data_IF_803566585194
#
_entry.id   IF_803566585194
#
_cell.length_a   1.000
_cell.length_b   1.000
_cell.length_c   1.000
_cell.angle_alpha   90.00
_cell.angle_beta   90.00
_cell.angle_gamma   90.00
#
_symmetry.space_group_name_H-M   'P 1'
#
loop_
_entity.id
_entity.type
_entity.pdbx_description
1 polymer ?
#
# COMPACT_ATOMS: atom_id res chain seq x y z
N UNK A 1 4.00 -16.41 -6.78
CA UNK A 1 3.80 -15.85 -5.78
C UNK A 1 3.87 -14.04 -5.66
N UNK A 2 2.66 -14.09 -4.53
CA UNK A 2 2.16 -12.84 -4.66
C UNK A 2 2.79 -12.38 -3.61
N UNK A 3 3.42 -10.87 -3.61
CA UNK A 3 4.45 -9.73 -2.58
C UNK A 3 3.78 -8.98 -2.58
N UNK A 4 3.66 -8.22 -1.43
CA UNK A 4 2.62 -7.06 -1.10
C UNK A 4 3.91 -6.42 0.28
N UNK A 5 3.77 -4.93 -0.22
CA UNK A 5 4.37 -4.10 0.74
C UNK A 5 3.37 -3.36 1.50
N UNK A 6 3.50 -2.97 2.55
CA UNK A 6 2.56 -2.11 3.01
C UNK A 6 3.86 -1.21 3.83
N UNK A 7 3.53 0.14 3.40
CA UNK A 7 3.72 1.05 3.79
C UNK A 7 3.02 2.29 5.03
N UNK A 8 3.20 2.12 6.28
CA UNK A 8 2.64 3.08 7.45
C UNK A 8 3.69 3.58 8.27
N UNK A 9 3.94 4.38 9.09
CA UNK A 9 4.75 4.65 10.17
C UNK A 9 3.66 4.34 11.57
N UNK A 10 2.86 3.89 11.09
CA UNK A 10 1.94 3.78 12.56
C UNK A 10 2.15 2.02 12.79
N UNK A 11 2.94 1.39 13.55
CA UNK A 11 2.97 -0.11 13.80
C UNK A 11 0.94 -0.68 13.88
N UNK A 12 0.61 -0.14 14.61
CA UNK A 12 -0.89 -0.17 14.71
C UNK A 12 -1.67 -0.53 13.22
N UNK A 13 -1.30 0.22 12.57
CA UNK A 13 -1.90 0.07 10.81
C UNK A 13 -0.86 -1.26 10.07
N UNK A 14 0.23 -1.19 10.15
CA UNK A 14 1.25 -2.23 9.59
C UNK A 14 -0.15 -3.66 9.79
N UNK A 15 -0.25 -3.65 11.70
CA UNK A 15 -0.88 -4.98 12.06
C UNK A 15 -1.89 -4.58 11.34
N UNK A 16 -2.78 -4.41 11.14
CA UNK A 16 -4.03 -3.84 10.67
C UNK A 16 -3.92 -4.51 9.40
N UNK A 17 -3.03 -3.98 8.08
CA UNK A 17 -3.52 -4.35 6.79
C UNK A 17 -3.06 -5.92 7.23
N UNK A 18 -1.62 -6.11 8.12
CA UNK A 18 -1.19 -7.65 7.75
C UNK A 18 -2.22 -8.86 7.88
N UNK A 19 -2.51 -8.48 9.09
CA UNK A 19 -3.71 -9.25 9.26
C UNK A 19 -4.95 -9.43 8.60
N UNK A 20 -5.53 -8.22 7.90
CA UNK A 20 -6.62 -8.12 7.04
C UNK A 20 -5.90 -9.36 5.43
N UNK A 21 -4.91 -9.15 5.12
CA UNK A 21 -4.36 -9.78 4.12
C UNK A 21 -4.32 -11.09 4.42
N UNK A 22 -3.42 -11.26 5.61
CA UNK A 22 -3.62 -12.77 6.25
C UNK A 22 -5.09 -14.17 5.79
N UNK A 23 -6.00 -13.27 6.67
CA UNK A 23 -7.48 -13.56 6.62
C UNK A 23 -7.93 -13.63 5.12
N UNK A 24 -7.63 -12.47 4.03
CA UNK A 24 -8.01 -12.74 2.55
C UNK A 24 -6.76 -14.37 2.19
N UNK A 25 -5.67 -14.24 2.62
CA UNK A 25 -5.26 -15.50 1.61
C UNK A 25 -5.95 -16.68 2.21
N UNK A 26 -6.31 -16.83 3.73
CA UNK A 26 -6.79 -17.98 3.96
C UNK A 26 -8.41 -18.34 3.25
N UNK A 27 -9.02 -17.13 2.89
CA UNK A 27 -10.00 -17.35 1.93
C UNK A 27 -9.83 -17.67 0.47
N UNK A 28 -8.86 -17.29 0.32
CA UNK A 28 -8.79 -17.33 -1.08
C UNK A 28 -7.72 -18.88 -1.20
N UNK A 29 -7.71 -19.82 -0.32
CA UNK A 29 -7.01 -20.97 -0.13
C UNK A 29 -5.48 -20.94 -0.56
N UNK A 30 -4.82 -19.95 -0.67
CA UNK A 30 -3.77 -19.84 -0.70
C UNK A 30 -2.24 -19.53 0.55
N UNK A 31 -1.62 -20.11 0.22
CA UNK A 31 -0.40 -19.91 0.96
C UNK A 31 1.24 -18.98 0.53
N UNK A 32 0.82 -19.03 -0.79
CA UNK A 32 2.36 -18.47 -1.81
C UNK A 32 2.00 -17.39 -1.48
N UNK A 33 2.62 -16.67 -0.85
CA UNK A 33 2.39 -15.07 -0.45
C UNK A 33 3.66 -14.97 0.56
N UNK A 34 3.86 -13.22 0.29
CA UNK A 34 5.00 -12.62 0.92
C UNK A 34 4.45 -11.36 1.75
N UNK A 35 4.42 -10.69 2.49
CA UNK A 35 3.97 -9.34 3.01
C UNK A 35 5.39 -9.26 3.60
N UNK A 36 5.90 -8.04 3.03
CA UNK A 36 6.96 -7.03 3.55
C UNK A 36 6.43 -5.71 4.59
N UNK A 37 6.59 -4.67 5.33
CA UNK A 37 6.34 -3.73 6.19
C UNK A 37 7.17 -2.99 6.26
N UNK A 38 6.65 -1.67 5.95
CA UNK A 38 7.80 -0.36 5.96
C UNK A 38 7.24 0.46 6.72
N UNK A 39 8.37 1.43 7.54
CA UNK A 39 7.78 1.93 8.81
C UNK A 39 7.94 3.66 7.84
N UNK A 40 8.48 3.73 6.72
CA UNK A 40 8.62 5.46 6.48
C UNK A 40 8.54 4.83 4.57
N UNK A 41 8.49 5.93 4.05
CA UNK A 41 8.79 6.21 2.65
C UNK A 41 10.28 5.61 2.01
N UNK A 42 10.84 6.02 2.84
CA UNK A 42 12.28 5.88 2.49
C UNK A 42 13.01 4.02 2.21
N UNK A 43 12.11 3.96 3.62
CA UNK A 43 12.01 2.29 3.73
C UNK A 43 11.51 1.19 2.70
N UNK A 44 10.01 1.92 2.48
CA UNK A 44 9.70 1.38 1.10
C UNK A 44 10.44 1.50 0.23
N UNK A 45 10.69 2.67 -0.13
CA UNK A 45 12.06 2.95 -1.50
C UNK A 45 13.17 1.80 -1.45
N UNK A 46 13.53 1.20 -0.39
CA UNK A 46 14.81 0.17 -0.76
C UNK A 46 13.99 -0.53 -0.47
N UNK A 47 12.88 -1.35 -0.25
CA UNK A 47 12.14 -2.21 -0.43
C UNK A 47 12.00 -2.55 -1.84
N UNK A 48 11.53 -1.60 -2.49
CA UNK A 48 11.39 -1.49 -4.16
C UNK A 48 12.67 -1.52 -5.16
N UNK A 49 13.58 -0.92 -4.64
CA UNK A 49 14.83 -1.56 -5.37
C UNK A 49 15.09 -2.60 -5.19
N UNK A 50 15.34 -3.35 -3.99
CA UNK A 50 15.88 -4.80 -3.69
C UNK A 50 14.67 -5.96 -4.08
N UNK A 51 13.90 -5.72 -4.54
CA UNK A 51 12.70 -6.44 -5.52
C UNK A 51 12.47 -6.16 -6.67
N UNK A 52 13.26 -5.58 -7.26
CA UNK A 52 13.20 -4.85 -8.29
C UNK A 52 13.04 -5.91 -9.87
N UNK A 53 13.91 -7.32 -9.28
CA UNK A 53 14.01 -8.31 -10.11
C UNK A 53 12.45 -9.01 -10.26
N UNK A 54 11.88 -9.24 -8.56
CA UNK A 54 10.57 -10.11 -8.51
C UNK A 54 9.61 -8.53 -7.64
N UNK A 55 9.07 -7.85 -8.70
CA UNK A 55 7.98 -6.70 -8.22
C UNK A 55 7.36 -7.37 -7.18
N UNK A 56 6.84 -6.34 -6.22
CA UNK A 56 5.86 -6.68 -5.62
C UNK A 56 4.17 -6.28 -6.52
N UNK A 57 3.19 -7.62 -6.25
CA UNK A 57 1.94 -7.21 -6.88
C UNK A 57 1.01 -6.35 -6.40
N UNK A 58 1.24 -6.10 -4.99
CA UNK A 58 0.49 -4.77 -4.52
C UNK A 58 0.86 -4.22 -3.71
N UNK A 59 0.90 -2.58 -3.33
CA UNK A 59 1.50 -1.90 -2.14
C UNK A 59 0.46 -1.14 -1.97
N UNK A 60 0.11 -0.77 -0.51
CA UNK A 60 -0.78 -0.22 0.45
C UNK A 60 0.05 0.43 1.18
N UNK A 61 -0.03 1.73 0.64
CA UNK A 61 0.46 3.36 1.52
C UNK A 61 0.10 3.93 2.50
N UNK A 62 0.20 4.62 3.02
CA UNK A 62 -0.34 5.61 3.75
C UNK A 62 0.60 7.28 3.12
N UNK A 63 -0.18 8.38 3.21
CA UNK A 63 0.17 9.43 2.29
C UNK A 63 1.44 9.76 3.52
N UNK A 64 0.41 10.50 5.17
CA UNK A 64 0.91 10.95 5.96
C UNK A 64 2.17 10.12 6.89
N UNK A 65 3.36 10.56 6.90
CA UNK A 65 3.92 9.55 7.57
C UNK A 65 5.57 10.62 8.51
N UNK A 66 5.59 10.76 9.14
CA UNK A 66 6.96 11.12 10.03
C UNK A 66 7.98 12.21 9.54
N UNK A 67 7.83 11.53 8.15
CA UNK A 67 9.07 12.02 7.58
C UNK A 67 8.85 12.91 6.60
N UNK A 68 7.63 13.33 6.65
CA UNK A 68 6.57 14.17 5.83
C UNK A 68 7.34 15.88 5.86
N UNK A 69 8.10 16.21 4.36
CA UNK A 69 8.11 17.41 4.37
C UNK A 69 7.42 18.27 3.40
N UNK A 70 7.02 19.21 3.67
CA UNK A 70 6.52 20.11 2.46
C UNK A 70 7.08 20.52 0.95
N UNK A 71 7.03 20.37 0.35
CA UNK A 71 5.06 20.58 0.13
C UNK A 71 4.40 19.37 -0.60
N UNK A 72 5.17 18.20 -0.56
CA UNK A 72 4.47 16.69 -0.50
C UNK A 72 4.51 15.96 0.88
N UNK A 73 3.51 15.07 0.99
CA UNK A 73 3.78 13.81 1.70
C UNK A 73 4.43 12.70 1.37
N UNK A 74 5.17 12.12 2.26
CA UNK A 74 5.97 11.09 2.03
C UNK A 74 5.56 9.71 1.29
N UNK A 75 4.40 9.81 1.17
CA UNK A 75 3.68 8.71 0.99
C UNK A 75 3.20 8.83 -0.50
N UNK A 76 2.79 10.26 -0.81
CA UNK A 76 3.21 11.16 -2.55
C UNK A 76 4.42 10.49 -3.03
N UNK A 77 5.98 11.15 -2.53
CA UNK A 77 7.01 10.69 -3.07
C UNK A 77 7.21 9.36 -3.17
N UNK A 78 6.82 8.72 -2.27
CA UNK A 78 7.23 7.17 -2.32
C UNK A 78 6.66 6.77 -3.96
N UNK A 79 5.14 6.90 -3.81
CA UNK A 79 4.40 6.25 -4.84
C UNK A 79 4.95 6.91 -6.44
N UNK A 80 5.05 8.02 -6.40
CA UNK A 80 5.42 9.00 -7.37
C UNK A 80 7.47 8.15 -7.92
N UNK A 81 8.24 7.55 -6.81
CA UNK A 81 9.48 6.71 -6.99
C UNK A 81 8.84 5.60 -7.62
N UNK A 82 7.85 4.88 -7.15
CA UNK A 82 7.49 3.18 -8.06
C UNK A 82 7.31 3.60 -9.02
N UNK A 83 6.62 4.77 -9.20
CA UNK A 83 5.83 4.46 -10.95
C UNK A 83 7.04 5.18 -11.75
N UNK A 84 8.47 5.21 -11.57
CA UNK A 84 9.35 5.81 -12.29
C UNK A 84 10.13 4.40 -12.33
N UNK A 85 9.89 3.39 -12.06
CA UNK A 85 10.46 2.11 -12.27
C UNK A 85 9.21 1.16 -13.10
N UNK A 86 10.51 1.36 -14.38
CA UNK A 86 9.71 0.03 -15.17
C UNK A 86 9.44 -0.98 -14.83
N UNK A 87 9.74 -1.62 -13.95
CA UNK A 87 9.18 -2.87 -13.33
C UNK A 87 8.06 -3.11 -12.53
N UNK A 88 7.69 -2.07 -12.13
CA UNK A 88 6.53 -2.26 -11.09
C UNK A 88 5.42 -1.49 -11.89
N UNK A 89 5.52 -1.55 -13.55
CA UNK A 89 4.02 -1.31 -14.53
C UNK A 89 3.11 -1.77 -14.27
N UNK A 90 2.78 -3.08 -13.65
CA UNK A 90 1.94 -3.90 -13.08
C UNK A 90 1.32 -3.98 -11.70
N UNK A 91 2.44 -3.13 -11.16
CA UNK A 91 2.11 -3.39 -9.68
C UNK A 91 0.78 -2.10 -9.24
N UNK A 92 -0.05 -3.14 -8.47
CA UNK A 92 -1.09 -2.42 -7.76
C UNK A 92 -0.71 -1.43 -7.04
N UNK A 93 -1.40 -0.42 -6.81
CA UNK A 93 -1.09 0.47 -5.67
C UNK A 93 -2.61 0.95 -5.39
N UNK A 94 -2.27 1.23 -3.58
CA UNK A 94 -3.88 1.68 -3.22
C UNK A 94 -3.09 2.74 -2.09
N UNK A 95 -3.48 4.00 -2.14
CA UNK A 95 -3.16 4.64 -1.06
C UNK A 95 -4.05 4.42 0.50
N UNK A 96 -3.89 4.16 1.77
CA UNK A 96 -4.82 4.31 2.80
C UNK A 96 -4.22 5.32 3.77
N UNK A 97 -5.06 6.39 3.95
CA UNK A 97 -4.41 6.89 4.80
C UNK A 97 -6.41 8.10 5.50
N UNK A 98 -5.60 8.72 6.37
CA UNK A 98 -6.44 9.43 6.90
C UNK A 98 -6.63 10.93 6.06
N UNK A 99 -5.76 11.13 5.43
CA UNK A 99 -5.86 12.50 4.63
C UNK A 99 -7.02 13.00 4.63
N UNK A 100 -8.08 14.13 4.61
CA UNK A 100 -8.88 14.59 4.06
C UNK A 100 -9.10 14.54 2.19
N UNK A 101 -8.13 14.99 2.16
CA UNK A 101 -7.59 14.81 0.33
C UNK A 101 -7.78 14.30 -0.17
N UNK A 102 -7.70 12.47 0.27
CA UNK A 102 -6.85 11.40 0.00
C UNK A 102 -7.39 11.52 -1.51
N UNK A 103 -8.70 11.55 -1.83
CA UNK A 103 -9.47 11.44 -3.29
C UNK A 103 -8.76 12.07 -4.64
N UNK A 104 -8.44 13.76 -4.00
CA UNK A 104 -7.74 14.12 -4.93
C UNK A 104 -6.47 13.51 -5.32
N UNK A 105 -5.77 13.40 -4.18
CA UNK A 105 -3.72 13.18 -4.23
C UNK A 105 -3.93 11.89 -5.37
N UNK A 106 -5.16 10.76 -4.63
CA UNK A 106 -4.96 9.73 -5.43
C UNK A 106 -5.34 9.84 -7.20
N UNK A 107 -6.49 10.38 -7.20
CA UNK A 107 -6.25 10.63 -8.47
C UNK A 107 -5.19 11.28 -9.53
N UNK A 108 -4.63 12.25 -8.65
CA UNK A 108 -3.26 13.14 -9.18
C UNK A 108 -2.46 11.84 -9.50
N UNK A 109 -2.42 10.96 -8.58
CA UNK A 109 -1.43 9.87 -8.90
C UNK A 109 -1.80 8.82 -9.99
N UNK A 110 -2.70 8.80 -9.87
CA UNK A 110 -3.70 7.72 -10.78
C UNK A 110 -3.38 6.39 -10.11
N UNK A 111 -4.31 6.12 -9.00
CA UNK A 111 -4.12 4.90 -7.76
C UNK A 111 -5.08 4.60 -7.05
N UNK A 112 -5.58 3.94 -6.70
CA UNK A 112 -6.94 3.83 -5.78
C UNK A 112 -6.24 4.38 -4.62
N UNK A 113 -7.74 4.36 -3.88
CA UNK A 113 -7.49 4.51 -2.55
C UNK A 113 -8.84 4.29 -1.52
N UNK A 114 -8.81 4.37 -0.16
CA UNK A 114 -9.09 3.63 1.01
C UNK A 114 -9.42 4.73 1.68
N UNK A 115 -9.87 5.50 2.64
CA UNK A 115 -10.08 6.59 3.73
C UNK A 115 -9.67 5.15 4.77
N UNK A 116 -9.11 5.76 5.76
CA UNK A 116 -8.37 4.72 6.88
C UNK A 116 -9.95 4.84 7.73
N UNK A 117 -10.75 5.72 7.88
CA UNK A 117 -11.83 5.19 8.71
C UNK A 117 -13.17 4.70 7.54
N UNK A 118 -13.07 4.49 6.72
CA UNK A 118 -13.55 3.56 5.65
C UNK A 118 -13.52 2.36 5.56
N UNK A 119 -11.76 2.12 5.99
CA UNK A 119 -11.29 0.59 5.90
C UNK A 119 -11.82 0.17 7.69
N UNK A 120 -11.97 0.78 8.86
CA UNK A 120 -12.25 0.56 10.01
C UNK A 120 -14.06 0.17 9.60
N UNK A 121 -14.54 0.98 9.31
CA UNK A 121 -16.25 1.15 9.72
C UNK A 121 -17.03 0.20 8.54
N UNK A 122 -16.24 -0.27 7.54
CA UNK A 122 -16.27 -1.30 6.32
C UNK A 122 -15.14 -2.24 6.08
N UNK A 123 -15.41 -3.10 6.78
CA UNK A 123 -14.17 -3.96 6.84
C UNK A 123 -14.24 -4.97 5.20
N UNK A 124 -15.69 -5.62 5.31
CA UNK A 124 -15.71 -6.12 4.27
C UNK A 124 -15.66 -5.16 3.35
N UNK A 125 -15.77 -4.11 2.69
CA UNK A 125 -15.71 -3.53 1.55
C UNK A 125 -13.83 -2.88 1.44
N UNK A 126 -13.24 -3.24 2.21
CA UNK A 126 -11.85 -2.78 2.23
C UNK A 126 -11.32 -4.44 1.84
N UNK A 127 -11.76 -5.41 2.14
CA UNK A 127 -11.22 -6.80 2.16
C UNK A 127 -11.28 -7.27 -0.04
N UNK A 128 -12.70 -6.59 -0.38
CA UNK A 128 -12.79 -7.00 -1.48
C UNK A 128 -12.23 -5.78 -2.06
N UNK A 129 -11.57 -4.62 -2.07
CA UNK A 129 -11.07 -4.03 -2.77
C UNK A 129 -9.96 -4.64 -3.21
N UNK A 130 -9.35 -5.42 -2.00
CA UNK A 130 -8.10 -5.89 -1.40
C UNK A 130 -7.84 -6.74 -2.51
N UNK A 131 -8.70 -8.01 -2.32
CA UNK A 131 -9.07 -9.08 -3.43
C UNK A 131 -9.34 -8.85 -4.73
N UNK A 132 -10.12 -7.82 -4.99
CA UNK A 132 -10.03 -6.94 -6.52
C UNK A 132 -8.95 -6.47 -7.01
N UNK A 133 -8.12 -5.93 -6.81
CA UNK A 133 -6.49 -5.32 -6.82
C UNK A 133 -5.57 -6.82 -6.78
N UNK A 134 -5.48 -8.03 -5.96
CA UNK A 134 -4.92 -8.59 -6.55
C UNK A 134 -5.21 -9.55 -7.20
N UNK A 135 -6.24 -9.64 -8.04
CA UNK A 135 -6.93 -10.53 -9.04
C UNK A 135 -6.16 -10.38 -10.44
#
# INVERSE_FOLDING_TARGET
MKKILIVDDSPAWLSFHKNNLEEIFIELQSDDYKIDKASSGREGYDFIMQNNNEPYSLIISDLQMEEDFAPKFAGEWFVEQVKNFSKYFNTKIVICSGCYNIKQIAESLSVEYIPKRVAVSDINGYKKTIIDLLS
#
